data_IF_286902354257
#
_entry.id   IF_286902354257
#
_cell.length_a   1.000
_cell.length_b   1.000
_cell.length_c   1.000
_cell.angle_alpha   90.00
_cell.angle_beta   90.00
_cell.angle_gamma   90.00
#
_symmetry.space_group_name_H-M   'P 1'
#
loop_
_entity.id
_entity.type
_entity.pdbx_description
1 polymer ?
#
# COMPACT_ATOMS: atom_id res chain seq x y z
N UNK A 1 15.83 -13.66 -29.98
CA UNK A 1 16.04 -14.05 -28.40
C UNK A 1 15.40 -13.22 -27.45
N UNK A 2 13.95 -13.80 -26.96
CA UNK A 2 12.47 -12.97 -26.54
C UNK A 2 13.52 -13.10 -25.38
N UNK A 3 13.72 -11.90 -24.99
CA UNK A 3 14.02 -11.85 -23.25
C UNK A 3 12.81 -12.25 -22.39
N UNK A 4 12.47 -12.96 -22.00
CA UNK A 4 11.23 -13.54 -20.91
C UNK A 4 11.30 -12.98 -19.63
N UNK A 5 11.35 -11.42 -20.08
CA UNK A 5 11.27 -10.13 -18.60
C UNK A 5 9.52 -10.36 -18.12
N UNK A 6 9.55 -11.14 -17.58
CA UNK A 6 8.64 -10.82 -16.52
C UNK A 6 8.48 -9.81 -15.58
N UNK A 7 7.43 -9.07 -15.99
CA UNK A 7 7.41 -7.76 -15.29
C UNK A 7 7.18 -7.64 -13.77
N UNK A 8 7.89 -6.18 -13.70
CA UNK A 8 8.01 -6.26 -11.98
C UNK A 8 6.69 -6.14 -11.66
N UNK A 9 6.27 -7.13 -10.86
CA UNK A 9 5.13 -7.68 -9.67
C UNK A 9 4.71 -6.47 -8.65
N UNK A 10 3.20 -5.91 -8.59
CA UNK A 10 3.44 -4.62 -7.63
C UNK A 10 3.22 -5.52 -6.38
N UNK A 11 3.79 -6.06 -6.00
CA UNK A 11 4.16 -6.97 -4.49
C UNK A 11 5.49 -6.33 -4.00
N UNK A 12 6.51 -5.69 -5.10
CA UNK A 12 7.31 -5.39 -4.99
C UNK A 12 7.68 -3.86 -4.26
N UNK A 13 6.36 -3.20 -4.29
CA UNK A 13 5.72 -2.05 -3.21
C UNK A 13 6.03 -2.03 -2.04
N UNK A 14 5.78 -3.46 -1.54
CA UNK A 14 5.80 -3.87 -0.28
C UNK A 14 7.56 -3.37 0.10
N UNK A 15 8.32 -3.63 -0.42
CA UNK A 15 9.53 -3.02 -0.01
C UNK A 15 9.81 -1.78 0.64
N UNK A 16 9.07 -0.62 -0.25
CA UNK A 16 9.27 0.50 0.29
C UNK A 16 8.38 0.62 1.59
N UNK A 17 7.26 0.15 1.73
CA UNK A 17 6.38 -0.07 3.40
C UNK A 17 7.30 -0.50 4.10
N UNK A 18 8.40 -1.59 4.15
CA UNK A 18 9.66 -2.34 5.15
C UNK A 18 10.13 -0.84 5.75
N UNK A 19 10.61 -0.27 4.26
CA UNK A 19 11.71 0.31 4.95
C UNK A 19 11.24 1.72 5.60
N UNK A 20 10.22 2.39 4.79
CA UNK A 20 10.07 3.67 5.25
C UNK A 20 9.25 3.37 6.81
N UNK A 21 8.97 2.26 7.12
CA UNK A 21 8.06 1.78 8.66
C UNK A 21 9.44 1.68 9.51
N UNK A 22 10.58 1.00 8.78
CA UNK A 22 11.84 1.16 9.56
C UNK A 22 12.38 2.32 9.94
N UNK A 23 13.10 2.89 8.97
CA UNK A 23 13.28 4.27 8.98
C UNK A 23 12.40 4.88 9.90
N UNK A 24 10.88 5.45 9.91
CA UNK A 24 10.08 6.20 10.34
C UNK A 24 10.69 5.81 12.20
N UNK A 25 10.46 4.64 12.12
CA UNK A 25 10.76 3.84 14.21
C UNK A 25 12.38 4.15 14.50
N UNK A 26 13.02 4.76 13.41
CA UNK A 26 14.44 4.87 13.92
C UNK A 26 14.19 6.22 14.47
N UNK A 27 13.55 7.16 13.34
CA UNK A 27 14.16 8.83 13.62
C UNK A 27 12.76 8.78 15.04
N UNK A 28 12.43 8.09 14.95
CA UNK A 28 11.33 8.55 16.43
C UNK A 28 12.21 7.54 17.27
N UNK A 29 12.93 6.41 17.53
CA UNK A 29 14.19 6.26 18.28
C UNK A 29 15.20 7.64 18.40
N UNK A 30 15.94 7.77 17.20
CA UNK A 30 16.87 9.11 17.57
C UNK A 30 16.22 10.09 18.04
N UNK A 31 14.89 10.26 18.21
CA UNK A 31 14.62 11.83 18.91
C UNK A 31 14.32 11.24 20.78
N UNK A 32 13.97 10.15 20.92
CA UNK A 32 13.54 9.70 22.08
C UNK A 32 14.95 8.93 22.97
N UNK A 33 15.48 8.67 21.91
CA UNK A 33 16.97 7.84 22.70
C UNK A 33 18.14 8.20 22.51
N UNK A 34 18.06 9.76 21.55
CA UNK A 34 19.18 10.69 21.03
C UNK A 34 20.08 9.65 20.24
N UNK A 35 19.65 8.65 19.79
CA UNK A 35 20.41 7.83 18.75
C UNK A 35 20.67 8.71 17.58
N UNK A 36 21.71 8.29 16.68
CA UNK A 36 22.19 8.70 15.51
C UNK A 36 20.83 9.04 14.48
N UNK A 37 20.57 10.17 14.35
CA UNK A 37 19.58 10.81 13.53
C UNK A 37 19.77 10.24 12.00
N UNK A 38 21.33 10.07 11.39
CA UNK A 38 21.88 9.99 9.90
C UNK A 38 21.21 8.11 9.51
N UNK A 39 20.90 7.50 10.20
CA UNK A 39 20.96 5.96 9.96
C UNK A 39 18.74 6.11 9.50
N UNK A 40 18.29 7.10 10.25
CA UNK A 40 16.81 6.88 9.43
C UNK A 40 16.90 7.71 8.44
N UNK A 41 17.59 8.83 8.61
CA UNK A 41 17.52 9.76 6.96
C UNK A 41 18.22 8.83 5.79
N UNK A 42 19.33 7.48 5.61
CA UNK A 42 19.80 7.03 4.78
C UNK A 42 18.68 6.10 4.76
N UNK A 43 18.38 5.21 5.29
CA UNK A 43 17.09 4.00 5.53
C UNK A 43 15.26 4.99 4.03
N UNK A 44 15.47 6.10 4.33
CA UNK A 44 14.31 7.07 4.25
C UNK A 44 14.78 7.28 2.78
N UNK A 45 15.53 8.14 2.53
CA UNK A 45 16.53 7.97 1.29
C UNK A 45 16.86 6.56 0.57
N UNK A 46 16.93 5.57 0.77
CA UNK A 46 16.97 4.56 0.20
C UNK A 46 15.68 4.07 -0.38
N UNK A 47 14.15 4.60 0.97
CA UNK A 47 12.87 4.28 0.57
C UNK A 47 12.29 4.85 -0.65
N UNK A 48 12.94 5.81 -0.76
CA UNK A 48 12.26 7.15 -1.73
C UNK A 48 12.71 6.73 -3.10
N UNK A 49 14.36 6.28 -2.91
CA UNK A 49 15.16 6.05 -4.42
C UNK A 49 14.45 4.51 -5.11
N UNK A 50 13.95 3.82 -4.00
CA UNK A 50 13.48 2.00 -4.45
C UNK A 50 11.71 2.57 -4.97
N UNK A 51 11.49 3.67 -3.92
CA UNK A 51 10.04 3.87 -4.63
C UNK A 51 9.76 4.69 -6.02
N UNK A 52 11.00 5.49 -6.15
CA UNK A 52 10.92 5.85 -7.21
C UNK A 52 11.58 5.11 -8.51
N UNK A 53 12.06 4.09 -8.13
CA UNK A 53 12.65 3.05 -9.62
C UNK A 53 11.35 2.63 -9.89
N UNK A 54 10.79 1.89 -8.74
CA UNK A 54 9.74 0.94 -8.94
C UNK A 54 8.39 1.62 -9.40
N UNK A 55 8.18 2.70 -9.14
CA UNK A 55 7.19 3.71 -9.90
C UNK A 55 7.26 3.82 -11.45
N UNK A 56 8.99 4.16 -12.13
CA UNK A 56 8.96 4.40 -13.03
C UNK A 56 8.80 2.89 -14.18
N UNK A 57 9.20 1.82 -13.56
CA UNK A 57 9.05 0.81 -14.09
C UNK A 57 7.64 0.51 -14.08
N UNK A 58 6.72 0.66 -12.90
CA UNK A 58 5.54 0.40 -13.18
C UNK A 58 4.58 1.03 -13.92
N UNK A 59 5.25 2.17 -14.17
CA UNK A 59 4.44 3.14 -14.78
C UNK A 59 5.01 2.66 -16.39
N UNK A 60 6.05 2.30 -16.73
CA UNK A 60 6.93 1.56 -17.53
C UNK A 60 5.97 0.14 -18.49
N UNK A 61 5.69 -1.05 -17.66
CA UNK A 61 4.73 -1.97 -17.57
C UNK A 61 3.56 -1.35 -18.48
N UNK A 62 2.54 -0.43 -17.68
CA UNK A 62 1.36 0.01 -18.47
C UNK A 62 1.31 0.73 -19.73
N UNK A 63 2.63 1.06 -20.20
CA UNK A 63 3.10 1.88 -21.15
C UNK A 63 3.21 0.91 -23.19
N UNK A 64 4.22 -0.30 -22.15
CA UNK A 64 4.57 -1.19 -23.32
C UNK A 64 3.96 -2.62 -23.05
N UNK A 65 3.61 -2.92 -21.76
CA UNK A 65 3.03 -4.09 -21.32
C UNK A 65 2.16 -4.09 -21.33
N UNK A 66 0.96 -3.71 -21.63
CA UNK A 66 -0.39 -3.52 -21.27
C UNK A 66 -1.44 -4.49 -20.83
N UNK A 67 -1.12 -5.64 -21.72
CA UNK A 67 -2.15 -6.26 -21.94
C UNK A 67 -1.48 -7.56 -20.47
N UNK A 68 -0.03 -7.31 -20.16
CA UNK A 68 0.11 -8.29 -18.83
C UNK A 68 -0.42 -7.26 -17.54
N UNK A 69 -0.20 -5.84 -17.50
CA UNK A 69 -0.68 -5.04 -16.47
C UNK A 69 -1.82 -5.34 -16.31
N UNK A 70 -3.28 -4.91 -17.37
CA UNK A 70 -4.51 -5.61 -17.07
C UNK A 70 -4.74 -7.46 -17.03
N UNK A 71 -3.39 -7.76 -17.24
CA UNK A 71 -3.94 -9.50 -16.52
C UNK A 71 -3.79 -9.17 -14.98
N UNK A 72 -2.82 -8.80 -14.86
CA UNK A 72 -2.50 -8.70 -13.25
C UNK A 72 -3.49 -7.61 -12.37
N UNK A 73 -3.95 -6.48 -13.04
CA UNK A 73 -5.78 -6.29 -12.32
C UNK A 73 -6.77 -7.09 -12.54
N UNK A 74 -6.98 -7.80 -13.56
CA UNK A 74 -8.01 -9.06 -13.49
C UNK A 74 -8.03 -9.68 -12.44
N UNK A 75 -6.65 -10.23 -12.13
CA UNK A 75 -5.95 -11.37 -11.58
C UNK A 75 -6.82 -11.16 -10.48
N UNK A 76 -7.06 -12.84 -9.73
CA UNK A 76 -8.39 -12.23 -8.17
C UNK A 76 -7.18 -12.25 -7.10
N UNK A 77 -6.10 -12.75 -6.62
CA UNK A 77 -5.04 -12.24 -5.87
C UNK A 77 -4.33 -11.05 -6.36
N UNK A 78 -3.63 -10.98 -7.28
CA UNK A 78 -2.06 -10.34 -7.43
C UNK A 78 -3.12 -8.84 -7.72
N UNK A 79 -3.82 -8.49 -8.00
CA UNK A 79 -4.64 -7.58 -7.93
C UNK A 79 -4.68 -6.36 -7.00
N UNK A 80 -5.05 -6.99 -5.77
CA UNK A 80 -4.65 -6.12 -4.47
C UNK A 80 -3.21 -5.65 -4.21
N UNK A 81 -2.28 -6.26 -4.38
CA UNK A 81 -1.11 -5.02 -4.64
C UNK A 81 -0.63 -4.15 -5.49
N UNK A 82 -1.87 -3.99 -6.32
CA UNK A 82 -1.73 -2.78 -7.03
C UNK A 82 -2.04 -1.76 -6.19
N UNK A 83 -2.97 -1.62 -5.16
CA UNK A 83 -3.52 -0.92 -3.62
C UNK A 83 -1.74 -0.29 -3.19
N UNK A 84 -1.07 -1.40 -3.01
CA UNK A 84 0.21 -1.07 -2.63
C UNK A 84 0.96 0.27 -3.28
N UNK A 85 0.56 0.54 -4.58
CA UNK A 85 1.56 1.55 -4.92
C UNK A 85 1.06 3.09 -4.54
N UNK A 86 -0.38 3.05 -4.42
CA UNK A 86 -0.92 4.09 -3.56
C UNK A 86 -0.37 4.61 -2.74
N UNK A 87 -0.67 3.37 -1.45
CA UNK A 87 -0.01 3.46 -0.29
C UNK A 87 1.77 3.59 0.25
N UNK A 88 3.01 3.20 -0.83
CA UNK A 88 4.21 3.54 -0.94
C UNK A 88 3.96 4.61 -1.04
N UNK A 89 3.10 5.61 -2.10
CA UNK A 89 3.32 6.37 -2.64
C UNK A 89 3.26 7.90 -1.21
N UNK A 90 2.01 7.55 -0.74
CA UNK A 90 1.57 8.32 0.75
C UNK A 90 2.74 8.05 1.77
N UNK A 91 3.32 6.35 1.99
CA UNK A 91 4.63 6.61 2.83
C UNK A 91 6.00 7.62 2.32
N UNK A 92 6.46 7.40 0.86
CA UNK A 92 7.25 8.64 0.54
C UNK A 92 7.07 9.91 0.93
N UNK A 93 5.77 10.30 0.89
CA UNK A 93 5.39 11.47 1.73
C UNK A 93 6.38 11.72 3.58
N UNK A 94 6.08 10.57 4.15
CA UNK A 94 6.87 10.98 5.22
C UNK A 94 8.03 11.20 5.26
N UNK A 95 8.84 10.22 4.12
CA UNK A 95 10.35 10.41 4.16
C UNK A 95 10.88 11.74 3.84
N UNK A 96 9.77 12.68 2.64
CA UNK A 96 9.89 14.15 2.44
C UNK A 96 9.78 14.89 3.16
N UNK A 97 9.12 14.83 3.90
CA UNK A 97 7.97 15.62 5.39
C UNK A 97 9.10 16.76 5.84
N UNK A 98 10.23 16.06 6.40
CA UNK A 98 10.67 17.20 6.84
C UNK A 98 11.97 18.20 5.75
N UNK A 99 11.63 17.69 4.81
CA UNK A 99 12.65 18.88 3.76
C UNK A 99 11.03 19.73 3.04
N UNK A 100 10.20 19.40 2.90
CA UNK A 100 9.46 20.25 2.32
C UNK A 100 7.85 19.53 2.19
N UNK A 101 7.37 20.33 3.16
CA UNK A 101 5.82 19.96 3.73
C UNK A 101 4.66 20.10 2.44
N UNK A 102 5.05 20.82 1.50
CA UNK A 102 4.23 20.44 0.06
C UNK A 102 4.34 20.05 -0.95
N UNK A 103 5.54 19.43 -1.13
CA UNK A 103 5.59 18.13 -2.24
C UNK A 103 5.60 16.95 -0.93
N UNK A 104 5.49 16.79 0.09
CA UNK A 104 4.47 15.50 1.11
C UNK A 104 3.21 15.36 1.17
N UNK A 105 2.28 16.91 1.18
CA UNK A 105 0.99 17.08 1.00
C UNK A 105 0.56 16.34 -0.35
N UNK A 106 1.09 17.15 -1.82
CA UNK A 106 1.53 16.17 -3.26
C UNK A 106 1.24 14.93 -3.17
N UNK A 107 2.27 14.20 -2.34
CA UNK A 107 2.26 13.07 -2.75
C UNK A 107 1.18 12.10 -1.67
N UNK A 108 1.09 12.64 -0.59
CA UNK A 108 -0.02 12.09 0.10
C UNK A 108 -1.46 12.45 -0.42
N UNK A 109 -1.88 13.58 -1.01
CA UNK A 109 -3.43 13.06 -2.30
C UNK A 109 -3.06 12.52 -3.11
N UNK A 110 -1.65 12.61 -3.84
CA UNK A 110 -1.63 11.82 -4.81
C UNK A 110 -2.17 9.95 -4.32
N UNK A 111 -1.59 10.00 -3.78
CA UNK A 111 -1.08 8.01 -2.87
C UNK A 111 -2.74 7.56 -2.11
N UNK A 112 -3.11 8.74 -1.67
CA UNK A 112 -4.66 8.61 -0.94
C UNK A 112 -5.31 8.66 -1.75
N UNK A 113 -5.59 9.06 -3.02
CA UNK A 113 -6.88 9.16 -4.19
C UNK A 113 -6.43 7.61 -5.01
N UNK A 114 -5.29 7.56 -5.29
CA UNK A 114 -4.83 6.61 -5.82
C UNK A 114 -5.41 4.96 -5.21
N UNK A 115 -4.98 4.88 -3.14
CA UNK A 115 -5.26 4.17 -2.35
C UNK A 115 -7.29 4.13 -2.46
N UNK A 116 -7.30 4.86 -2.55
CA UNK A 116 -9.42 5.11 -2.38
C UNK A 116 -10.04 5.17 -3.43
N UNK A 117 -9.75 5.20 -4.57
CA UNK A 117 -10.30 4.55 -5.58
C UNK A 117 -10.01 3.40 -6.21
N UNK A 118 -8.43 2.71 -5.70
CA UNK A 118 -8.84 1.66 -5.97
C UNK A 118 -9.54 0.73 -5.12
N UNK A 119 -9.46 0.82 -3.97
CA UNK A 119 -10.05 0.30 -3.08
C UNK A 119 -11.83 0.26 -3.01
N UNK A 120 -12.40 1.84 -3.51
CA UNK A 120 -13.54 1.76 -4.37
C UNK A 120 -13.76 0.70 -5.78
N UNK A 121 -13.10 0.69 -6.38
CA UNK A 121 -13.27 -0.31 -7.45
C UNK A 121 -13.32 -1.42 -7.35
N UNK A 122 -11.83 -2.38 -6.02
CA UNK A 122 -12.36 -3.55 -5.89
C UNK A 122 -13.54 -4.11 -4.84
N UNK A 123 -14.02 -3.05 -3.91
CA UNK A 123 -15.15 -3.40 -3.15
C UNK A 123 -16.33 -3.38 -4.15
N UNK A 124 -16.46 -2.73 -5.42
CA UNK A 124 -17.16 -2.45 -6.13
C UNK A 124 -17.45 -3.76 -6.82
N UNK A 125 -16.65 -4.54 -7.40
CA UNK A 125 -16.51 -5.61 -7.86
C UNK A 125 -16.81 -7.11 -7.17
N UNK A 126 -16.28 -7.02 -5.90
CA UNK A 126 -16.76 -7.84 -4.97
C UNK A 126 -18.47 -7.88 -4.86
N UNK A 127 -18.69 -6.84 -4.36
CA UNK A 127 -19.91 -6.56 -4.09
C UNK A 127 -21.02 -7.15 -5.36
N UNK A 128 -20.69 -7.05 -6.80
CA UNK A 128 -21.41 -7.12 -7.95
C UNK A 128 -21.17 -8.94 -7.96
N UNK A 129 -20.22 -9.79 -7.28
CA UNK A 129 -20.43 -10.68 -7.44
C UNK A 129 -19.20 -11.80 -7.74
N UNK A 130 -18.32 -10.83 -8.63
CA UNK A 130 -17.58 -11.35 -9.31
C UNK A 130 -16.09 -11.82 -8.86
N UNK A 131 -16.38 -12.65 -7.59
CA UNK A 131 -15.31 -13.36 -6.67
C UNK A 131 -15.70 -14.52 -6.45
N UNK A 132 -15.11 -15.87 -6.85
CA UNK A 132 -15.25 -17.19 -6.50
C UNK A 132 -14.81 -16.74 -4.71
N UNK A 133 -15.72 -17.70 -4.06
CA UNK A 133 -15.26 -17.73 -2.26
C UNK A 133 -13.53 -18.41 -2.14
N UNK A 134 -12.90 -19.38 -3.04
CA UNK A 134 -11.95 -19.60 -2.86
C UNK A 134 -10.82 -19.04 -2.67
N UNK A 135 -11.13 -17.71 -3.37
CA UNK A 135 -9.98 -16.66 -3.72
C UNK A 135 -9.78 -15.51 -3.13
N UNK A 136 -10.51 -15.56 -1.49
CA UNK A 136 -10.39 -14.90 -0.36
C UNK A 136 -9.54 -15.08 0.59
N UNK A 137 -8.33 -14.44 0.04
CA UNK A 137 -7.34 -14.74 1.12
C UNK A 137 -7.04 -13.29 2.01
N UNK A 138 -5.70 -13.31 2.68
CA UNK A 138 -5.83 -12.06 3.36
C UNK A 138 -5.45 -11.03 2.57
N UNK A 139 -4.82 -11.28 1.28
CA UNK A 139 -4.00 -10.15 0.48
C UNK A 139 -5.45 -9.25 0.40
N UNK A 140 -6.68 -9.37 0.59
CA UNK A 140 -7.99 -8.26 0.48
C UNK A 140 -7.42 -7.41 1.68
N UNK A 141 -6.80 -7.74 2.66
CA UNK A 141 -6.48 -6.52 3.65
C UNK A 141 -5.40 -5.50 2.76
N UNK A 142 -4.86 -5.73 2.11
CA UNK A 142 -4.02 -4.77 1.41
C UNK A 142 -4.87 -3.38 0.58
N UNK A 143 -5.48 -3.61 0.16
CA UNK A 143 -5.97 -2.53 -0.56
C UNK A 143 -7.12 -1.35 0.31
N UNK A 144 -8.04 -1.99 1.30
CA UNK A 144 -8.90 -1.24 1.55
C UNK A 144 -8.30 -1.22 3.25
N UNK A 145 -7.55 -1.91 3.98
CA UNK A 145 -7.22 -2.19 5.47
C UNK A 145 -5.95 -1.49 5.78
N UNK A 146 -4.71 -1.82 4.76
CA UNK A 146 -3.28 -1.32 5.02
C UNK A 146 -3.70 0.39 4.03
N UNK A 147 -4.21 0.21 3.08
CA UNK A 147 -4.42 1.37 2.15
C UNK A 147 -5.13 2.29 3.18
N UNK A 148 -5.80 2.43 4.38
CA UNK A 148 -6.69 3.54 4.88
C UNK A 148 -5.80 3.78 6.26
N UNK A 149 -5.33 2.55 6.67
CA UNK A 149 -4.56 2.95 7.84
C UNK A 149 -3.33 3.42 7.77
N UNK A 150 -2.46 3.15 6.84
CA UNK A 150 -1.53 4.35 6.49
C UNK A 150 -1.80 5.86 6.02
N UNK A 151 -2.92 5.87 4.91
CA UNK A 151 -3.23 7.10 4.63
C UNK A 151 -4.11 8.15 5.82
N UNK A 152 -4.55 7.29 6.88
CA UNK A 152 -4.66 7.96 8.18
C UNK A 152 -3.31 8.24 8.88
N UNK A 153 -2.38 7.22 9.36
CA UNK A 153 -1.50 7.54 9.79
C UNK A 153 -0.50 9.20 8.98
N UNK A 154 -0.34 8.98 7.27
CA UNK A 154 0.40 10.10 7.04
C UNK A 154 -0.37 11.20 6.77
N UNK A 155 -1.94 11.11 7.00
CA UNK A 155 -2.54 12.06 7.47
C UNK A 155 -2.47 12.98 8.79
N UNK A 156 -2.30 12.26 9.85
CA UNK A 156 -1.89 12.57 10.84
C UNK A 156 -0.62 13.22 11.01
N UNK A 157 0.28 12.85 10.30
CA UNK A 157 1.98 13.00 10.33
C UNK A 157 1.89 14.72 10.01
N UNK A 158 0.87 14.58 8.63
CA UNK A 158 1.08 16.03 8.17
C UNK A 158 0.07 16.95 8.48
N UNK A 159 -0.34 16.76 9.42
CA UNK A 159 -1.40 17.55 10.65
C UNK A 159 -2.54 17.68 10.43
N UNK A 160 -2.83 16.72 9.22
CA UNK A 160 -4.55 16.61 9.26
C UNK A 160 -5.37 15.75 9.80
N UNK A 161 -5.45 16.01 11.34
CA UNK A 161 -6.12 14.91 12.27
C UNK A 161 -7.01 14.31 11.32
N UNK A 162 -8.43 15.47 11.19
CA UNK A 162 -9.72 14.78 11.27
C UNK A 162 -9.53 14.20 10.24
N UNK A 163 -8.95 14.05 8.73
CA UNK A 163 -8.66 13.55 7.78
C UNK A 163 -7.81 11.81 8.29
N UNK A 164 -7.27 12.34 9.14
CA UNK A 164 -6.57 10.94 9.89
C UNK A 164 -7.30 10.11 10.70
N UNK A 165 -8.25 10.59 11.30
CA UNK A 165 -9.73 10.08 12.13
C UNK A 165 -10.57 9.77 11.19
N UNK A 166 -11.26 9.58 10.26
CA UNK A 166 -11.79 9.48 8.86
C UNK A 166 -11.42 8.08 8.59
N UNK A 167 -10.07 8.47 8.02
CA UNK A 167 -9.29 6.93 7.18
C UNK A 167 -9.15 6.07 8.48
N UNK A 168 -8.72 6.44 9.69
CA UNK A 168 -8.54 5.14 10.97
C UNK A 168 -9.74 5.08 10.47
N UNK A 169 -11.14 5.41 11.42
CA UNK A 169 -12.53 4.53 10.94
C UNK A 169 -12.53 3.61 10.35
N UNK A 170 -12.12 4.23 8.73
CA UNK A 170 -12.34 3.25 8.09
C UNK A 170 -11.64 1.94 7.95
N UNK A 171 -10.66 2.15 8.48
CA UNK A 171 -9.53 0.86 8.30
C UNK A 171 -10.09 0.26 9.68
N UNK A 172 -10.30 0.49 10.21
CA UNK A 172 -11.00 -0.28 11.75
C UNK A 172 -12.09 -1.47 10.92
N UNK A 173 -13.32 -0.54 10.32
CA UNK A 173 -14.57 -1.28 10.22
C UNK A 173 -14.47 -2.18 9.01
N UNK A 174 -13.05 -1.68 7.68
CA UNK A 174 -13.03 -2.58 6.79
C UNK A 174 -12.30 -4.18 7.35
N UNK A 175 -11.46 -3.78 7.87
CA UNK A 175 -10.91 -5.08 9.17
C UNK A 175 -11.78 -5.84 9.82
N UNK A 176 -12.71 -5.22 10.45
CA UNK A 176 -13.47 -6.47 11.36
C UNK A 176 -14.70 -6.86 10.03
N UNK A 177 -14.79 -6.09 9.20
CA UNK A 177 -15.84 -6.85 7.92
C UNK A 177 -15.40 -7.79 7.23
N UNK A 178 -13.92 -7.94 6.99
CA UNK A 178 -12.68 -8.79 6.25
C UNK A 178 -12.29 -9.78 7.53
N UNK A 179 -11.91 -9.85 8.16
CA UNK A 179 -11.76 -10.59 9.57
C UNK A 179 -12.58 -11.70 9.53
N UNK A 180 -13.88 -11.59 9.98
CA UNK A 180 -15.34 -12.53 10.34
C UNK A 180 -15.53 -13.24 8.52
N UNK A 181 -14.40 -13.14 7.00
CA UNK A 181 -15.00 -13.50 6.50
C UNK A 181 -13.97 -14.57 5.79
N UNK A 182 -12.51 -14.15 6.51
CA UNK A 182 -11.16 -14.82 5.90
C UNK A 182 -10.98 -15.81 6.95
N UNK A 183 -12.03 -15.31 8.39
CA UNK A 183 -11.67 -16.58 9.81
C UNK A 183 -12.52 -17.72 9.54
N UNK A 184 -13.90 -16.93 8.74
CA UNK A 184 -15.29 -18.52 8.24
C UNK A 184 -14.20 -19.41 7.27
N UNK A 185 -13.55 -18.78 6.28
CA UNK A 185 -12.71 -19.34 5.49
C UNK A 185 -12.16 -20.49 5.95
N UNK A 186 -10.87 -19.91 6.42
CA UNK A 186 -9.64 -20.37 7.66
C UNK A 186 -10.16 -21.31 8.54
N UNK A 187 -11.23 -21.39 9.10
CA UNK A 187 -12.00 -22.84 9.70
C UNK A 187 -12.65 -23.84 8.71
N UNK A 188 -13.27 -23.24 7.45
CA UNK A 188 -14.05 -24.59 7.02
C UNK A 188 -13.26 -25.02 5.80
N UNK A 189 -11.76 -24.23 5.19
CA UNK A 189 -10.53 -25.13 4.68
C UNK A 189 -10.53 -26.38 5.87
N UNK A 190 -10.28 -26.36 7.25
CA UNK A 190 -9.12 -27.17 8.04
C UNK A 190 -10.38 -28.48 8.24
N UNK A 191 -11.80 -28.14 8.60
CA UNK A 191 -12.93 -29.18 8.20
C UNK A 191 -12.64 -30.20 7.02
N UNK A 192 -12.54 -29.90 5.97
CA UNK A 192 -12.31 -30.65 4.86
C UNK A 192 -11.42 -31.11 4.18
N UNK A 193 -10.05 -30.99 5.35
CA UNK A 193 -8.67 -31.88 4.90
C UNK A 193 -8.89 -33.09 6.22
#
# INVERSE_FOLDING_TARGET
MRINSHPLPASFFGIVLGLVGLGDCWRVAASVWQLPHWIGEVIMVSAAIVWAVLLAFYLAKWVWFRDEALAELRHPVQCCFIGLVGVATSLVAVAIAPYSHVLAVLLFVIGALATVGFGVYRTGHLWMGDRDPVTTTPVLYLPTVAGSFVSGFVASYLGYHDVGTLFFGAGVFSWFTLESIITHRVVRQINVG
#
